data_IF_353058053897
#
_entry.id   IF_353058053897
#
_cell.length_a   1.000
_cell.length_b   1.000
_cell.length_c   1.000
_cell.angle_alpha   90.00
_cell.angle_beta   90.00
_cell.angle_gamma   90.00
#
_symmetry.space_group_name_H-M   'P 1'
#
loop_
_entity.id
_entity.type
_entity.pdbx_description
1 polymer ?
#
# COMPACT_ATOMS: atom_id res chain seq x y z
N UNK A 1 12.85 -4.17 1.50
CA UNK A 1 12.15 -5.54 0.87
C UNK A 1 10.15 -5.62 1.72
N UNK A 2 9.38 -4.80 1.13
CA UNK A 2 8.30 -5.44 1.15
C UNK A 2 7.73 -6.52 0.84
N UNK A 3 7.70 -7.67 1.51
CA UNK A 3 7.32 -8.66 0.73
C UNK A 3 5.47 -8.36 0.75
N UNK A 4 4.70 -8.31 0.13
CA UNK A 4 3.36 -8.82 -0.07
C UNK A 4 2.59 -8.74 1.00
N UNK A 5 1.92 -8.95 1.85
CA UNK A 5 0.79 -9.52 2.36
C UNK A 5 0.94 -10.82 2.88
N UNK A 6 1.33 -11.02 4.43
CA UNK A 6 0.65 -12.12 4.56
C UNK A 6 -0.88 -11.94 5.35
N UNK A 7 -1.24 -12.27 3.45
CA UNK A 7 -3.63 -12.20 4.01
C UNK A 7 -3.86 -13.57 4.84
N UNK A 8 -4.51 -13.23 6.12
CA UNK A 8 -4.86 -13.50 7.49
C UNK A 8 -5.90 -14.63 6.78
N UNK A 9 -6.34 -14.55 5.63
CA UNK A 9 -6.97 -15.22 5.08
C UNK A 9 -6.22 -16.87 4.63
N UNK A 10 -5.72 -17.28 5.31
CA UNK A 10 -4.66 -19.00 5.15
C UNK A 10 -5.31 -19.58 3.99
N UNK A 11 -5.97 -19.00 3.02
CA UNK A 11 -6.63 -19.62 1.83
C UNK A 11 -6.58 -18.62 0.30
N UNK A 12 -5.15 -17.57 0.45
CA UNK A 12 -5.68 -17.11 -0.85
C UNK A 12 -3.92 -17.49 -1.61
N UNK A 13 -4.40 -18.31 -2.27
CA UNK A 13 -3.83 -19.15 -3.37
C UNK A 13 -2.47 -18.15 -4.25
N UNK A 14 -2.91 -17.03 -4.48
CA UNK A 14 -2.21 -16.05 -5.23
C UNK A 14 -1.02 -15.21 -4.93
N UNK A 15 -1.64 -14.68 -3.64
CA UNK A 15 -0.81 -13.23 -3.52
C UNK A 15 -0.23 -13.59 -1.94
N UNK A 16 -1.10 -14.17 -0.96
CA UNK A 16 -0.89 -14.16 0.58
C UNK A 16 -0.24 -15.19 0.96
N UNK A 17 0.40 -16.00 0.26
CA UNK A 17 1.16 -17.58 0.61
C UNK A 17 2.29 -17.86 1.91
N UNK A 18 1.95 -16.49 2.47
CA UNK A 18 3.07 -16.43 3.57
C UNK A 18 2.73 -16.59 5.01
N UNK A 19 2.91 -17.53 5.97
CA UNK A 19 2.46 -17.97 7.48
C UNK A 19 3.67 -16.79 7.40
N UNK A 20 2.66 -16.04 8.76
CA UNK A 20 3.32 -14.67 9.85
C UNK A 20 4.75 -15.22 10.45
N UNK A 21 4.97 -16.43 10.79
CA UNK A 21 5.50 -17.34 11.25
C UNK A 21 7.17 -17.62 10.62
N UNK A 22 6.49 -17.89 9.44
CA UNK A 22 7.68 -18.66 8.81
C UNK A 22 8.20 -17.39 8.00
N UNK A 23 7.29 -16.35 7.61
CA UNK A 23 8.05 -15.21 6.99
C UNK A 23 8.84 -14.50 8.09
N UNK A 24 8.53 -13.78 9.11
CA UNK A 24 9.41 -13.82 10.19
C UNK A 24 10.99 -14.41 10.60
N UNK A 25 10.79 -15.83 10.42
CA UNK A 25 12.05 -16.72 10.24
C UNK A 25 12.74 -16.33 9.38
N UNK A 26 12.30 -16.45 8.36
CA UNK A 26 13.23 -16.16 7.03
C UNK A 26 13.49 -14.85 7.07
N UNK A 27 12.58 -13.38 7.15
CA UNK A 27 13.79 -12.08 7.61
C UNK A 27 15.16 -12.51 8.12
N UNK A 28 14.84 -13.25 9.42
CA UNK A 28 15.63 -13.62 10.18
C UNK A 28 17.09 -13.98 9.90
N UNK A 29 16.87 -15.28 9.25
CA UNK A 29 18.04 -15.92 8.56
C UNK A 29 18.60 -15.08 7.67
N UNK A 30 17.50 -14.57 6.69
CA UNK A 30 18.64 -13.59 5.92
C UNK A 30 19.26 -12.34 6.61
N UNK A 31 19.43 -12.52 7.82
CA UNK A 31 20.12 -11.25 8.57
C UNK A 31 19.45 -10.06 8.72
N UNK A 32 18.03 -9.72 8.01
CA UNK A 32 17.62 -8.66 7.80
C UNK A 32 16.97 -8.43 9.99
N UNK A 33 17.26 -7.03 9.86
CA UNK A 33 16.48 -6.65 10.97
C UNK A 33 14.84 -5.68 11.35
N UNK A 34 14.23 -5.86 10.54
CA UNK A 34 12.93 -5.50 10.51
C UNK A 34 12.39 -5.70 9.15
N UNK A 35 11.10 -5.70 8.81
CA UNK A 35 10.29 -6.52 8.22
C UNK A 35 8.76 -5.62 8.11
N UNK A 36 7.76 -5.45 7.07
CA UNK A 36 7.10 -4.64 6.72
C UNK A 36 5.32 -6.14 6.61
N UNK A 37 4.49 -5.74 7.07
CA UNK A 37 2.69 -6.53 6.67
C UNK A 37 2.51 -5.11 6.05
N UNK A 38 1.84 -5.39 4.64
CA UNK A 38 1.01 -4.34 3.75
C UNK A 38 -0.38 -5.13 3.30
N UNK A 39 -1.08 -5.62 3.93
CA UNK A 39 -2.24 -6.81 3.73
C UNK A 39 -3.17 -5.77 2.65
N UNK A 40 -3.97 -6.05 1.30
CA UNK A 40 -4.86 -5.92 0.55
C UNK A 40 -5.89 -5.35 1.21
N UNK A 41 -6.25 -4.16 1.52
CA UNK A 41 -7.23 -3.17 2.04
C UNK A 41 -7.64 -3.62 3.59
N UNK A 42 -6.89 -4.46 4.18
CA UNK A 42 -7.07 -4.53 5.48
C UNK A 42 -5.98 -4.64 6.49
N UNK A 43 -6.41 -4.73 8.00
CA UNK A 43 -5.12 -4.63 9.17
C UNK A 43 -5.54 -6.31 9.59
N UNK A 44 -5.59 -7.15 9.19
CA UNK A 44 -5.85 -7.78 9.94
C UNK A 44 -4.82 -9.00 10.59
N UNK A 45 -3.75 -8.91 9.97
CA UNK A 45 -2.45 -9.70 10.14
C UNK A 45 -1.66 -8.91 11.20
N UNK A 46 -2.37 -7.60 11.58
CA UNK A 46 -0.66 -6.24 12.13
C UNK A 46 -0.41 -6.67 13.71
N UNK A 47 -1.49 -7.48 14.15
CA UNK A 47 -0.95 -7.83 15.77
C UNK A 47 -0.56 -9.59 16.18
N UNK A 48 -0.37 -9.99 15.49
CA UNK A 48 0.01 -11.48 15.14
C UNK A 48 1.35 -11.34 14.77
N UNK A 49 1.29 -10.40 13.44
CA UNK A 49 2.63 -9.81 12.86
C UNK A 49 3.73 -9.30 13.97
N UNK A 50 3.25 -8.15 14.47
CA UNK A 50 4.05 -7.76 15.05
C UNK A 50 4.16 -8.24 16.49
N UNK A 51 3.82 -9.14 17.18
CA UNK A 51 4.22 -9.93 18.38
C UNK A 51 4.97 -11.08 17.60
N UNK A 52 5.11 -11.68 16.71
CA UNK A 52 6.13 -12.60 16.03
C UNK A 52 7.24 -12.30 15.92
N UNK A 53 6.88 -10.65 15.40
CA UNK A 53 8.21 -9.65 14.55
C UNK A 53 9.21 -9.67 16.26
N UNK A 54 8.31 -8.74 16.82
CA UNK A 54 8.94 -8.20 18.08
C UNK A 54 9.98 -9.65 18.98
N UNK A 55 8.98 -11.17 19.05
CA UNK A 55 9.64 -12.20 19.86
C UNK A 55 10.88 -12.61 19.31
N UNK A 56 11.31 -12.80 18.00
CA UNK A 56 12.26 -12.95 17.46
C UNK A 56 13.24 -11.58 17.16
N UNK A 57 13.18 -10.11 17.72
CA UNK A 57 13.75 -9.75 17.86
C UNK A 57 14.15 -8.59 16.59
N UNK A 58 12.68 -8.81 15.55
CA UNK A 58 12.39 -7.83 14.21
C UNK A 58 11.55 -6.89 14.74
N UNK A 59 11.89 -5.45 13.89
CA UNK A 59 11.47 -4.49 13.84
C UNK A 59 10.34 -4.42 13.07
N UNK A 60 8.90 -4.57 13.54
CA UNK A 60 7.85 -4.66 12.87
C UNK A 60 7.36 -3.36 12.36
N UNK A 61 7.13 -3.00 11.14
CA UNK A 61 6.23 -1.95 10.40
C UNK A 61 5.22 -2.78 9.93
N UNK A 62 4.29 -1.70 10.26
CA UNK A 62 2.69 -1.84 10.63
C UNK A 62 2.04 -1.14 8.96
N UNK A 63 1.29 -1.55 7.93
CA UNK A 63 0.86 -1.17 6.94
C UNK A 63 0.04 -1.48 6.28
N UNK A 64 -0.91 -1.04 5.27
CA UNK A 64 -1.88 -1.38 4.29
C UNK A 64 -1.69 -1.10 2.85
N UNK A 65 -1.74 -1.99 2.57
CA UNK A 65 -2.27 -1.52 0.59
C UNK A 65 -3.55 -1.59 0.74
N UNK A 66 -3.79 0.40 0.43
CA UNK A 66 -4.91 0.75 0.18
C UNK A 66 -5.78 0.59 -0.85
N UNK A 67 -7.03 0.80 -0.96
CA UNK A 67 -7.29 1.20 -2.97
C UNK A 67 -7.80 2.28 -2.86
N UNK A 68 -7.50 3.19 -3.68
CA UNK A 68 -7.68 4.62 -3.81
C UNK A 68 -8.57 4.64 -5.17
N UNK A 69 -9.84 5.57 -4.40
CA UNK A 69 -10.94 5.81 -5.72
C UNK A 69 -10.47 7.20 -5.94
N UNK A 70 -10.61 6.96 -7.78
CA UNK A 70 -10.25 7.47 -9.09
C UNK A 70 -10.80 9.23 -7.98
N UNK A 71 -12.12 9.24 -7.85
CA UNK A 71 -12.35 10.51 -7.36
C UNK A 71 -13.14 10.13 -6.00
N UNK A 72 -14.16 10.26 -5.64
CA UNK A 72 -14.64 10.24 -4.26
C UNK A 72 -14.87 8.59 -3.95
N UNK A 73 -14.41 8.14 -2.34
CA UNK A 73 -14.94 6.88 -2.31
C UNK A 73 -16.22 6.59 -2.33
N UNK A 74 -17.50 7.51 -1.69
CA UNK A 74 -18.48 7.45 -1.94
C UNK A 74 -19.45 7.37 -3.58
N UNK A 75 -18.69 7.71 -5.09
CA UNK A 75 -18.54 7.28 -6.04
C UNK A 75 -18.86 5.70 -6.33
N UNK A 76 -19.98 5.48 -6.97
CA UNK A 76 -20.91 3.77 -6.93
C UNK A 76 -20.69 3.63 -8.71
N UNK A 77 -20.50 4.31 -9.19
CA UNK A 77 -20.18 4.53 -10.99
C UNK A 77 -19.23 5.12 -11.49
N UNK A 78 -18.61 3.42 -12.56
CA UNK A 78 -17.54 4.09 -13.30
C UNK A 78 -18.20 3.44 -14.24
N UNK A 79 -16.94 4.70 -15.57
CA UNK A 79 -17.35 4.26 -16.89
C UNK A 79 -16.89 3.29 -17.43
N UNK A 80 -17.39 2.88 -18.46
CA UNK A 80 -16.27 1.75 -19.42
C UNK A 80 -14.87 2.07 -19.86
N UNK A 81 -14.10 1.18 -18.86
CA UNK A 81 -13.04 1.65 -19.23
C UNK A 81 -11.93 2.29 -18.19
N UNK A 82 -13.06 2.86 -17.19
CA UNK A 82 -12.16 3.09 -16.27
C UNK A 82 -11.47 2.82 -15.42
N UNK A 83 -10.75 3.27 -14.50
CA UNK A 83 -9.98 2.61 -13.51
C UNK A 83 -10.82 2.66 -11.75
N UNK A 84 -11.27 1.80 -11.79
CA UNK A 84 -12.23 1.49 -9.98
C UNK A 84 -11.54 2.09 -9.32
N UNK A 85 -10.00 1.61 -8.95
CA UNK A 85 -9.25 2.16 -7.74
C UNK A 85 -7.98 2.28 -8.13
N UNK A 86 -7.15 2.94 -7.30
CA UNK A 86 -5.68 2.62 -7.63
C UNK A 86 -4.72 1.87 -6.31
N UNK A 87 -3.67 1.67 -6.30
CA UNK A 87 -3.17 0.61 -5.62
C UNK A 87 -2.01 2.08 -4.54
N UNK A 88 -1.97 2.20 -3.57
CA UNK A 88 -1.29 2.82 -2.33
C UNK A 88 -1.04 2.46 -1.32
N UNK A 89 0.21 1.83 -1.05
CA UNK A 89 0.71 1.76 0.05
C UNK A 89 1.19 2.47 1.31
N UNK A 90 0.43 2.30 2.30
CA UNK A 90 0.66 2.98 3.59
C UNK A 90 1.42 2.39 4.55
N UNK A 91 2.69 2.87 5.21
CA UNK A 91 3.25 2.28 6.54
C UNK A 91 3.11 3.34 7.83
N UNK A 92 2.87 3.05 8.90
CA UNK A 92 2.45 3.77 9.81
C UNK A 92 4.37 4.29 10.69
N UNK A 93 4.62 5.25 10.57
CA UNK A 93 5.96 5.58 11.61
C UNK A 93 5.74 5.41 12.75
N UNK A 94 4.86 5.76 13.18
CA UNK A 94 4.69 6.06 14.27
C UNK A 94 3.49 5.89 15.19
N UNK A 95 2.96 5.76 16.73
CA UNK A 95 1.69 5.46 17.04
C UNK A 95 0.67 6.55 16.55
N UNK A 96 0.96 7.78 15.72
CA UNK A 96 -0.01 8.25 15.54
C UNK A 96 -0.60 7.89 14.17
N UNK A 97 0.84 7.55 13.76
CA UNK A 97 0.17 7.43 11.78
C UNK A 97 -0.29 5.80 12.05
N UNK A 98 -0.20 4.76 13.03
CA UNK A 98 -0.93 3.64 13.36
C UNK A 98 -2.50 3.86 13.51
N UNK A 99 -2.78 4.92 14.27
CA UNK A 99 -4.14 5.20 14.76
C UNK A 99 -5.13 6.28 13.70
N UNK A 100 -4.26 6.77 12.73
CA UNK A 100 -4.97 7.08 11.44
C UNK A 100 -4.74 6.11 10.55
N UNK A 101 -4.06 5.25 10.18
CA UNK A 101 -3.88 4.07 9.36
C UNK A 101 -5.23 3.52 9.46
N UNK A 102 -5.27 3.26 11.41
CA UNK A 102 -6.71 1.99 11.08
C UNK A 102 -8.32 2.94 10.61
N UNK A 103 -8.34 4.05 11.21
CA UNK A 103 -8.93 5.63 10.84
C UNK A 103 -9.28 5.17 8.81
N UNK A 104 -7.95 5.03 8.42
CA UNK A 104 -8.07 5.34 6.81
C UNK A 104 -8.78 3.98 6.14
N UNK A 105 -8.61 2.85 7.06
CA UNK A 105 -8.59 1.34 6.48
C UNK A 105 -10.26 1.43 6.80
N UNK A 106 -10.71 2.22 8.14
CA UNK A 106 -11.63 1.64 8.52
C UNK A 106 -12.96 2.61 7.55
N UNK A 107 -12.94 3.91 7.42
CA UNK A 107 -13.43 4.50 6.29
C UNK A 107 -13.25 4.10 4.86
N UNK A 108 -12.57 3.23 4.51
CA UNK A 108 -13.08 2.42 3.56
C UNK A 108 -13.79 1.26 3.16
N UNK A 109 -14.05 0.79 4.54
CA UNK A 109 -14.91 -0.59 4.66
C UNK A 109 -16.41 0.54 5.12
N UNK A 110 -16.32 1.83 5.93
CA UNK A 110 -17.92 1.97 6.37
C UNK A 110 -18.25 2.71 4.78
N UNK A 111 -17.37 4.07 4.25
CA UNK A 111 -18.04 4.85 4.07
C UNK A 111 -18.07 4.42 2.01
N UNK A 112 -16.58 3.61 1.52
CA UNK A 112 -16.22 3.91 0.48
C UNK A 112 -16.03 1.85 -0.29
N UNK A 113 -16.46 1.37 0.48
CA UNK A 113 -16.84 0.13 0.11
C UNK A 113 -17.66 -0.01 -1.81
N UNK A 114 -16.90 -0.62 -2.65
CA UNK A 114 -17.58 -0.78 -3.75
C UNK A 114 -16.86 -1.53 -4.42
N UNK A 115 -17.24 -2.78 -4.51
CA UNK A 115 -16.51 -3.98 -4.55
C UNK A 115 -14.70 -4.38 -3.82
N UNK A 116 -14.25 -2.88 -3.69
CA UNK A 116 -13.41 -3.33 -2.37
C UNK A 116 -13.46 -1.72 -1.88
N UNK A 117 -12.52 -2.10 -0.07
CA UNK A 117 -12.82 -0.83 0.71
C UNK A 117 -11.77 0.54 -0.34
N UNK A 118 -12.59 1.44 -0.58
CA UNK A 118 -12.02 2.31 -1.30
C UNK A 118 -11.49 3.70 -0.08
N UNK A 119 -10.58 4.15 -0.15
CA UNK A 119 -10.51 5.42 0.14
C UNK A 119 -10.47 6.60 -0.69
N UNK A 120 -10.06 7.95 -0.73
CA UNK A 120 -10.14 9.01 -1.48
C UNK A 120 -8.87 9.99 -0.68
N UNK A 121 -8.54 10.64 -1.55
CA UNK A 121 -7.99 11.84 -1.14
C UNK A 121 -8.47 12.80 0.09
N UNK A 122 -9.44 12.81 0.21
CA UNK A 122 -10.23 14.05 1.73
C UNK A 122 -9.83 13.36 2.43
N UNK A 123 -9.86 11.75 2.76
CA UNK A 123 -9.41 10.65 4.06
C UNK A 123 -7.91 11.00 4.09
N UNK A 124 -7.09 10.86 2.64
CA UNK A 124 -5.94 10.93 2.80
C UNK A 124 -5.02 11.92 3.16
N UNK A 125 -5.95 12.86 2.94
CA UNK A 125 -5.00 14.38 3.75
C UNK A 125 -6.02 14.53 5.02
N UNK A 126 -6.96 14.12 5.85
CA UNK A 126 -7.92 14.23 7.05
C UNK A 126 -6.88 13.51 8.00
N UNK A 127 -6.12 12.48 7.80
CA UNK A 127 -5.26 11.58 8.43
C UNK A 127 -3.76 10.89 8.25
N UNK A 128 -2.84 11.89 7.52
CA UNK A 128 -1.46 11.64 6.26
C UNK A 128 -0.27 11.50 7.93
N UNK A 129 -1.07 12.30 8.89
CA UNK A 129 0.34 12.33 9.83
C UNK A 129 0.63 11.03 10.29
N UNK A 130 1.90 11.08 10.74
CA UNK A 130 2.64 10.08 10.82
C UNK A 130 2.44 8.59 10.08
N UNK A 131 2.00 8.69 8.52
CA UNK A 131 1.86 7.94 7.80
C UNK A 131 3.49 8.26 6.57
N UNK A 132 4.09 7.32 6.31
CA UNK A 132 4.91 6.95 4.80
C UNK A 132 3.96 6.22 3.71
N UNK A 133 3.74 6.86 2.65
CA UNK A 133 3.11 6.17 1.39
C UNK A 133 4.45 5.76 0.41
N UNK A 134 3.92 5.09 -0.35
CA UNK A 134 4.20 4.14 -1.72
C UNK A 134 3.49 4.43 -2.56
N UNK A 135 4.18 4.36 -3.99
CA UNK A 135 2.99 4.34 -4.83
C UNK A 135 2.76 2.87 -5.20
N UNK A 136 3.39 2.12 -4.79
CA UNK A 136 2.94 0.73 -5.04
C UNK A 136 3.65 -0.07 -6.13
N UNK A 137 2.20 -0.66 -6.86
CA UNK A 137 2.38 -1.63 -7.72
C UNK A 137 2.36 -0.60 -9.15
N UNK A 138 2.27 -1.97 -10.47
CA UNK A 138 1.44 -1.69 -11.67
C UNK A 138 0.23 -1.02 -11.51
N UNK A 139 -0.84 -1.22 -10.50
CA UNK A 139 -1.99 -1.08 -9.98
C UNK A 139 -1.78 0.24 -9.81
N UNK A 140 -1.02 1.04 -9.28
CA UNK A 140 -0.89 2.58 -8.34
C UNK A 140 -0.98 3.64 -9.24
N UNK A 141 -1.80 4.34 -8.98
CA UNK A 141 -1.80 5.72 -10.02
C UNK A 141 -1.13 6.31 -10.40
N UNK A 142 0.45 6.19 -10.05
CA UNK A 142 1.42 6.69 -10.44
C UNK A 142 1.94 5.96 -12.16
N UNK A 143 2.27 4.94 -11.27
CA UNK A 143 2.67 3.59 -12.64
C UNK A 143 1.85 3.03 -13.41
N UNK A 144 0.54 3.56 -13.23
CA UNK A 144 -0.46 2.88 -14.08
C UNK A 144 -0.69 4.26 -15.50
N UNK A 145 -0.23 5.19 -14.62
CA UNK A 145 -0.06 6.40 -16.14
C UNK A 145 1.10 6.41 -17.00
N UNK A 146 2.36 5.92 -16.13
CA UNK A 146 3.17 5.19 -16.96
C UNK A 146 3.02 4.61 -18.05
N UNK A 147 2.48 3.31 -17.52
CA UNK A 147 1.79 2.26 -18.19
C UNK A 147 1.18 2.70 -19.96
N UNK A 148 0.57 3.51 -19.67
CA UNK A 148 -0.15 4.35 -20.79
C UNK A 148 -0.03 5.33 -21.41
N UNK A 149 1.64 5.68 -20.88
CA UNK A 149 2.57 7.00 -21.97
C UNK A 149 1.92 8.05 -21.24
N UNK A 150 1.41 8.32 -19.86
CA UNK A 150 0.97 9.74 -19.91
C UNK A 150 1.49 10.43 -18.80
N UNK A 151 3.05 10.22 -19.20
CA UNK A 151 4.15 10.90 -18.20
C UNK A 151 3.71 12.13 -17.42
N UNK A 152 2.88 13.16 -17.77
CA UNK A 152 2.71 13.97 -16.80
C UNK A 152 1.56 14.22 -16.06
N UNK A 153 0.72 12.92 -16.38
CA UNK A 153 -0.61 12.83 -15.54
C UNK A 153 0.43 11.74 -14.37
N UNK A 154 1.20 11.02 -14.26
CA UNK A 154 1.94 10.22 -13.38
C UNK A 154 2.50 10.95 -12.80
N UNK A 155 3.31 12.23 -13.25
CA UNK A 155 3.93 12.94 -12.69
C UNK A 155 3.30 14.23 -11.40
N UNK A 156 2.08 14.75 -11.75
CA UNK A 156 1.08 15.01 -11.61
C UNK A 156 0.39 14.30 -9.99
N UNK A 157 0.12 13.28 -10.48
CA UNK A 157 -0.44 12.09 -9.38
C UNK A 157 0.84 12.16 -8.34
N UNK A 158 2.19 11.96 -8.65
CA UNK A 158 3.24 12.08 -7.33
C UNK A 158 3.11 13.09 -6.38
N UNK A 159 3.45 14.27 -7.27
CA UNK A 159 3.22 15.59 -6.35
C UNK A 159 1.97 15.54 -5.60
N UNK A 160 0.72 15.37 -6.21
CA UNK A 160 -0.47 15.65 -5.15
C UNK A 160 -0.46 14.32 -4.29
N UNK A 161 0.45 13.27 -4.28
CA UNK A 161 0.85 12.84 -3.08
C UNK A 161 2.00 12.96 -1.80
N UNK A 162 2.81 13.22 -2.52
CA UNK A 162 3.99 14.10 -2.12
C UNK A 162 3.19 15.68 -0.86
N UNK A 163 2.53 16.39 -1.88
CA UNK A 163 1.90 17.56 -0.76
C UNK A 163 1.06 16.70 0.10
N UNK A 164 0.28 16.23 0.09
CA UNK A 164 -0.81 14.64 0.97
C UNK A 164 0.35 14.54 2.57
N UNK A 165 1.57 13.89 2.00
CA UNK A 165 1.82 13.27 2.90
C UNK A 165 3.27 13.97 3.51
N UNK A 166 3.42 14.76 2.55
CA UNK A 166 4.94 15.62 3.11
C UNK A 166 6.50 15.37 2.19
N UNK A 167 6.95 16.11 1.67
CA UNK A 167 8.22 15.90 1.32
C UNK A 167 9.30 14.98 2.51
N UNK A 168 9.88 13.46 1.93
CA UNK A 168 10.64 12.88 2.64
C UNK A 168 9.63 11.71 3.06
N UNK A 169 7.94 11.49 2.91
CA UNK A 169 7.00 10.49 3.56
C UNK A 169 6.35 9.85 2.33
N UNK A 170 6.33 10.57 1.11
CA UNK A 170 6.16 9.95 0.05
C UNK A 170 7.33 8.91 -0.95
N UNK A 171 7.12 8.21 -1.25
CA UNK A 171 8.33 7.71 -2.32
C UNK A 171 7.44 6.98 -3.37
N UNK A 172 7.98 7.14 -4.65
CA UNK A 172 8.24 5.79 -5.44
C UNK A 172 8.70 4.49 -5.54
N UNK A 173 7.95 3.39 -5.56
CA UNK A 173 8.23 2.13 -5.34
C UNK A 173 8.64 1.69 -6.97
N UNK A 174 9.87 0.84 -6.49
CA UNK A 174 10.64 0.26 -7.59
C UNK A 174 10.07 -1.24 -7.71
N UNK A 175 9.70 -2.33 -8.34
CA UNK A 175 9.71 -3.27 -8.52
C UNK A 175 10.35 -4.15 -9.52
N UNK A 176 10.83 -5.31 -9.12
CA UNK A 176 11.54 -6.19 -10.53
C UNK A 176 11.04 -7.41 -10.16
N UNK A 177 9.99 -8.13 -10.78
CA UNK A 177 9.43 -9.72 -10.79
C UNK A 177 9.78 -10.34 -12.44
N UNK A 178 10.75 -9.43 -13.30
CA UNK A 178 11.13 -10.07 -14.38
C UNK A 178 9.50 -9.97 -15.69
N UNK A 179 8.75 -8.80 -15.00
CA UNK A 179 7.66 -8.18 -16.34
C UNK A 179 8.04 -7.43 -16.78
N UNK A 180 7.98 -6.99 -18.68
CA UNK A 180 8.43 -5.98 -19.13
C UNK A 180 7.58 -4.60 -18.74
N UNK A 181 6.99 -4.29 -18.24
CA UNK A 181 5.81 -3.39 -17.73
C UNK A 181 6.65 -2.87 -16.83
N UNK A 182 6.93 -3.15 -15.69
CA UNK A 182 7.92 -2.88 -14.53
C UNK A 182 9.10 -2.60 -15.02
N UNK A 183 9.54 -2.62 -16.18
CA UNK A 183 11.02 -2.24 -16.53
C UNK A 183 10.94 -0.78 -16.91
N UNK A 184 9.94 -0.78 -17.91
CA UNK A 184 9.16 0.08 -18.47
C UNK A 184 9.01 1.50 -17.34
N UNK A 185 8.53 1.17 -16.67
CA UNK A 185 7.96 2.12 -15.43
C UNK A 185 9.09 2.19 -15.13
N UNK A 186 9.90 1.64 -13.98
CA UNK A 186 11.29 1.89 -13.62
C UNK A 186 12.34 2.92 -14.09
N UNK A 187 12.18 2.62 -15.29
CA UNK A 187 12.63 3.39 -16.22
C UNK A 187 12.08 5.27 -16.25
N UNK A 188 11.32 4.92 -16.42
CA UNK A 188 10.18 6.21 -15.95
C UNK A 188 10.21 7.02 -14.27
N UNK A 189 10.23 5.83 -13.81
CA UNK A 189 10.36 6.83 -12.31
C UNK A 189 11.55 7.00 -11.70
N UNK A 190 12.63 6.64 -12.53
CA UNK A 190 14.28 7.48 -12.14
C UNK A 190 14.64 8.59 -12.76
#
# INVERSE_FOLDING_TARGET
YSSAASDVYKRQLLDGSNKIKEYVARVKELGMNSAAITDHGVMFGCIDFYKEARAQGIKPILGCEVYVAPGSRFDRETSRGEDRYYHLVLLAENNTGYSNLMKIVSAGFIDGFYYKPRVDMEILEKYHEGIIALSACLAGEVARAMVRNQYEMGKEAALRYEKIFGKGNFFLELQDHGISEQRMVNQQLM
#
